data_IF_280990997919
#
_entry.id   IF_280990997919
#
_cell.length_a   1.000
_cell.length_b   1.000
_cell.length_c   1.000
_cell.angle_alpha   90.00
_cell.angle_beta   90.00
_cell.angle_gamma   90.00
#
_symmetry.space_group_name_H-M   'P 1'
#
loop_
_entity.id
_entity.type
_entity.pdbx_description
1 polymer ?
#
# COMPACT_ATOMS: atom_id res chain seq x y z
N UNK A 1 -9.19 0.34 6.45
CA UNK A 1 -7.77 0.80 6.86
C UNK A 1 -6.72 1.32 5.51
N UNK A 2 -6.04 1.86 5.89
CA UNK A 2 -5.11 2.67 4.81
C UNK A 2 -3.96 1.81 5.19
N UNK A 3 -3.35 2.06 3.91
CA UNK A 3 -1.61 1.38 3.88
C UNK A 3 -1.02 1.42 4.89
N UNK A 4 -0.95 2.84 5.04
CA UNK A 4 -0.16 3.45 6.16
C UNK A 4 -0.23 2.96 7.72
N UNK A 5 -1.93 3.31 8.10
CA UNK A 5 -2.40 2.77 9.70
C UNK A 5 -2.21 1.19 9.68
N UNK A 6 -1.90 0.36 8.89
CA UNK A 6 -1.91 -1.05 8.25
C UNK A 6 -0.17 -1.37 8.87
N UNK A 7 0.25 -0.18 7.87
CA UNK A 7 2.51 -0.50 8.12
C UNK A 7 2.74 -0.39 9.65
N UNK A 8 2.14 1.05 10.33
CA UNK A 8 2.14 1.40 11.85
C UNK A 8 1.61 0.66 12.03
N UNK A 9 0.44 -0.41 12.42
CA UNK A 9 0.34 -0.81 13.25
C UNK A 9 0.94 -2.23 13.36
N UNK A 10 1.14 -2.88 12.50
CA UNK A 10 2.39 -4.06 12.16
C UNK A 10 3.84 -3.79 12.58
N UNK A 11 4.30 -2.77 12.31
CA UNK A 11 5.63 -1.80 12.37
C UNK A 11 6.70 -2.68 11.45
N UNK A 12 5.95 -2.34 10.32
CA UNK A 12 7.15 -2.93 9.13
C UNK A 12 7.47 -1.52 8.57
N UNK A 13 8.85 -1.42 8.55
CA UNK A 13 9.51 -1.01 7.23
C UNK A 13 8.77 -0.59 6.11
N UNK A 14 9.03 -0.06 5.41
CA UNK A 14 8.44 0.04 3.40
C UNK A 14 9.33 -1.23 3.34
N UNK A 15 10.37 -1.58 3.25
CA UNK A 15 11.30 -2.87 2.38
C UNK A 15 10.75 -4.20 2.93
N UNK A 16 10.51 -3.97 4.39
CA UNK A 16 9.67 -5.19 4.99
C UNK A 16 8.23 -5.71 4.10
N UNK A 17 7.20 -4.82 4.19
CA UNK A 17 6.02 -4.31 3.56
C UNK A 17 6.18 -5.43 2.25
N UNK A 18 7.14 -5.01 1.48
CA UNK A 18 7.07 -4.97 0.16
C UNK A 18 7.60 -6.47 -0.19
N UNK A 19 8.16 -6.84 0.64
CA UNK A 19 8.75 -8.68 0.76
C UNK A 19 7.62 -9.55 1.04
N UNK A 20 6.55 -8.74 2.08
CA UNK A 20 5.70 -9.64 2.98
C UNK A 20 4.70 -9.62 1.36
N UNK A 21 4.64 -8.97 0.21
CA UNK A 21 3.23 -8.70 -0.14
C UNK A 21 3.82 -9.14 -1.74
N UNK A 22 5.48 -9.92 -1.44
CA UNK A 22 5.96 -9.85 -3.14
C UNK A 22 6.22 -9.62 -4.28
N UNK A 23 6.23 -7.96 -3.50
CA UNK A 23 6.72 -7.18 -4.64
C UNK A 23 7.80 -6.89 -5.13
N UNK A 24 8.69 -7.26 -6.02
CA UNK A 24 9.94 -7.50 -6.51
C UNK A 24 9.60 -6.60 -7.47
N UNK A 25 9.51 -5.59 -7.85
CA UNK A 25 10.24 -4.20 -8.84
C UNK A 25 11.19 -3.63 -8.31
N UNK A 26 11.74 -2.65 -9.36
CA UNK A 26 12.68 -1.75 -9.16
C UNK A 26 12.09 -0.65 -7.92
N UNK A 27 13.16 -0.72 -6.88
CA UNK A 27 12.51 0.27 -5.95
C UNK A 27 11.20 0.36 -4.93
N UNK A 28 11.14 -1.51 -4.52
CA UNK A 28 9.75 -1.74 -4.00
C UNK A 28 9.21 -0.54 -2.69
N UNK A 29 10.84 -0.87 -1.85
CA UNK A 29 10.32 0.22 -0.79
C UNK A 29 9.48 1.58 -1.11
N UNK A 30 10.09 2.45 -2.33
CA UNK A 30 9.52 3.37 -2.92
C UNK A 30 8.63 3.40 -3.44
N UNK A 31 8.21 2.34 -3.77
CA UNK A 31 6.48 2.30 -4.19
C UNK A 31 5.99 2.42 -3.21
N UNK A 32 6.48 1.39 -2.30
CA UNK A 32 5.21 1.54 -0.91
C UNK A 32 4.95 2.22 -0.48
N UNK A 33 5.90 3.55 -0.31
CA UNK A 33 6.14 4.79 0.45
C UNK A 33 5.05 5.42 -0.71
N UNK A 34 5.05 5.55 -1.84
CA UNK A 34 4.03 6.25 -2.62
C UNK A 34 2.77 5.70 -2.13
N UNK A 35 2.55 4.84 -1.93
CA UNK A 35 1.21 3.89 -1.92
C UNK A 35 0.27 4.79 -1.01
N UNK A 36 1.29 4.38 0.31
CA UNK A 36 1.25 4.78 1.75
C UNK A 36 1.27 6.40 2.04
N UNK A 37 1.12 7.51 1.14
CA UNK A 37 1.27 8.46 1.58
C UNK A 37 0.34 8.84 0.52
N UNK A 38 -0.18 8.17 -0.05
CA UNK A 38 -1.78 8.37 -1.12
C UNK A 38 -1.17 9.18 -2.39
N UNK A 39 0.00 8.84 -2.98
CA UNK A 39 0.66 9.50 -3.70
C UNK A 39 0.24 8.87 -5.23
N UNK A 40 0.29 8.06 -5.15
CA UNK A 40 -0.20 6.83 -6.76
C UNK A 40 -0.93 5.78 -5.80
N UNK A 41 -1.94 5.55 -6.74
CA UNK A 41 -2.72 4.28 -6.89
C UNK A 41 -2.32 2.85 -7.51
N UNK A 42 -1.95 2.02 -6.83
CA UNK A 42 -1.24 0.91 -6.92
C UNK A 42 -2.04 -0.02 -8.13
N UNK A 43 -1.17 -0.61 -9.02
CA UNK A 43 -1.71 -1.37 -9.97
C UNK A 43 -2.96 -2.26 -10.20
N UNK A 44 -4.04 -2.80 -10.45
CA UNK A 44 -4.55 -3.85 -9.88
C UNK A 44 -4.31 -4.99 -9.64
N UNK A 45 -2.72 -5.33 -10.42
CA UNK A 45 -2.42 -6.85 -9.70
C UNK A 45 -1.50 -6.28 -8.31
N UNK A 46 -0.86 -5.27 -8.17
CA UNK A 46 -0.43 -5.13 -7.11
C UNK A 46 -1.47 -4.96 -5.57
N UNK A 47 -2.60 -3.89 -6.30
CA UNK A 47 -4.01 -3.78 -5.23
C UNK A 47 -4.20 -4.88 -4.60
N UNK A 48 -4.57 -6.13 -5.57
CA UNK A 48 -4.66 -7.13 -5.09
C UNK A 48 -3.43 -8.45 -3.91
N UNK A 49 -2.45 -8.18 -4.06
CA UNK A 49 -1.52 -8.21 -3.59
C UNK A 49 -1.51 -7.61 -2.31
N UNK A 50 -1.69 -6.54 -2.33
CA UNK A 50 -1.87 -5.82 -0.60
C UNK A 50 -3.18 -6.14 -0.01
N UNK A 51 -4.20 -6.21 -0.68
CA UNK A 51 -5.62 -6.95 -0.34
C UNK A 51 -5.24 -8.04 0.50
N UNK A 52 -4.93 -8.98 -0.08
CA UNK A 52 -4.20 -10.30 0.40
C UNK A 52 -3.51 -10.88 1.04
N UNK A 53 -2.75 -9.81 1.05
CA UNK A 53 -1.26 -9.58 2.18
C UNK A 53 -1.74 -8.97 3.73
N UNK A 54 -2.58 -8.31 3.20
CA UNK A 54 -3.26 -7.76 4.81
C UNK A 54 -4.35 -8.42 4.91
N UNK A 55 -4.98 -9.39 4.67
CA UNK A 55 -5.72 -10.15 4.74
C UNK A 55 -7.61 -9.23 5.34
N UNK A 56 -7.73 -8.84 3.74
CA UNK A 56 -8.61 -7.71 3.57
C UNK A 56 -8.75 -6.34 4.41
N UNK A 57 -7.81 -6.24 4.99
CA UNK A 57 -7.58 -4.83 5.56
C UNK A 57 -7.44 -4.03 5.24
N UNK A 58 -6.63 -3.75 4.72
CA UNK A 58 -6.80 -2.96 2.93
C UNK A 58 -7.01 -2.87 1.59
N UNK A 59 -8.21 -2.04 1.85
CA UNK A 59 -9.16 -1.98 0.16
C UNK A 59 -8.98 -1.07 -0.52
N UNK A 60 -9.55 -1.46 -1.98
CA UNK A 60 -8.74 -0.62 -3.09
C UNK A 60 -9.30 0.87 -2.66
N UNK A 61 -10.53 0.87 -2.04
CA UNK A 61 -11.49 2.03 -1.63
C UNK A 61 -10.72 3.08 -0.67
N UNK A 62 -9.80 2.71 -0.33
CA UNK A 62 -8.95 3.05 1.00
C UNK A 62 -8.29 4.16 0.25
N UNK A 63 -7.18 3.70 -0.81
CA UNK A 63 -6.37 4.13 -1.62
C UNK A 63 -7.02 5.30 -2.50
N UNK A 64 -7.84 4.95 -3.07
CA UNK A 64 -8.61 6.21 -3.68
C UNK A 64 -9.99 7.36 -2.94
N UNK A 65 -9.72 7.22 -1.48
CA UNK A 65 -10.33 8.08 -1.18
C UNK A 65 -9.56 8.69 -0.24
N UNK A 66 -7.86 8.64 -0.52
CA UNK A 66 -6.66 9.54 0.20
C UNK A 66 -6.12 9.83 -0.79
N UNK A 67 -6.20 9.26 -2.10
CA UNK A 67 -6.06 10.03 -3.39
C UNK A 67 -6.73 11.28 -3.50
N UNK A 68 -7.79 10.95 -3.63
CA UNK A 68 -8.82 12.34 -4.11
C UNK A 68 -8.66 13.38 -2.80
N UNK A 69 -8.73 12.77 -1.57
CA UNK A 69 -8.27 13.66 -0.37
C UNK A 69 -7.00 14.70 -1.11
N UNK A 70 -6.17 14.10 -1.44
CA UNK A 70 -4.61 14.62 -1.95
C UNK A 70 -4.79 15.81 -2.77
N UNK A 71 -5.81 15.50 -3.82
CA UNK A 71 -5.49 15.82 -4.92
C UNK A 71 -6.65 17.44 -5.10
N UNK A 72 -7.40 17.77 -3.64
CA UNK A 72 -8.16 18.48 -3.39
C UNK A 72 -7.75 19.56 -2.89
#
# INVERSE_FOLDING_TARGET
MTLREWITKNKYSYSQTAQKFGIININPATNIQRYAKGERIPHPKVMKKIFDGTKKQVQPNDFYEEYWQREQ
#
